data_IF_683566722928
#
_entry.id   IF_683566722928
#
_cell.length_a   1.000
_cell.length_b   1.000
_cell.length_c   1.000
_cell.angle_alpha   90.00
_cell.angle_beta   90.00
_cell.angle_gamma   90.00
#
_symmetry.space_group_name_H-M   'P 1'
#
loop_
_entity.id
_entity.type
_entity.pdbx_description
1 polymer ?
#
# COMPACT_ATOMS: atom_id res chain seq x y z
N UNK A 1 -38.04 -6.29 33.44
CA UNK A 1 -36.87 -6.14 33.02
C UNK A 1 -36.85 -6.76 31.87
N UNK A 2 -36.56 -5.67 30.66
CA UNK A 2 -36.61 -6.31 29.05
C UNK A 2 -35.16 -5.94 29.16
N UNK A 3 -34.42 -6.72 28.15
CA UNK A 3 -33.29 -7.43 28.04
C UNK A 3 -32.63 -6.45 26.65
N UNK A 4 -31.62 -5.19 27.16
CA UNK A 4 -30.88 -4.63 25.78
C UNK A 4 -30.18 -5.89 25.00
N UNK A 5 -30.58 -6.63 23.75
CA UNK A 5 -29.99 -6.77 22.83
C UNK A 5 -29.49 -5.78 21.95
N UNK A 6 -28.38 -5.48 21.93
CA UNK A 6 -27.56 -4.50 20.88
C UNK A 6 -27.28 -5.28 19.77
N UNK A 7 -27.90 -5.37 18.81
CA UNK A 7 -27.74 -5.87 17.43
C UNK A 7 -26.57 -4.68 16.72
N UNK A 8 -25.32 -5.82 16.24
CA UNK A 8 -24.47 -4.97 15.13
C UNK A 8 -25.20 -4.25 14.27
N UNK A 9 -23.97 -3.28 14.04
CA UNK A 9 -24.89 -2.31 12.62
C UNK A 9 -23.76 -2.67 11.83
N UNK A 10 -24.34 -3.54 10.92
CA UNK A 10 -23.20 -3.75 9.48
C UNK A 10 -24.35 -2.88 8.96
N UNK A 11 -23.08 -1.90 7.68
CA UNK A 11 -22.90 -0.80 7.09
C UNK A 11 -22.85 -1.38 6.14
N UNK A 12 -24.11 -1.53 5.09
CA UNK A 12 -24.21 -1.90 3.90
C UNK A 12 -24.23 -0.41 3.33
N UNK A 13 -22.97 -0.24 2.91
CA UNK A 13 -22.59 0.87 2.05
C UNK A 13 -21.15 0.57 0.78
N UNK A 14 -21.78 -0.59 -0.29
CA UNK A 14 -20.67 -0.95 -1.28
C UNK A 14 -21.41 -1.77 -2.03
N UNK A 15 -22.40 -0.87 -2.70
CA UNK A 15 -23.34 -1.71 -4.02
C UNK A 15 -24.46 -0.48 -4.45
N UNK A 16 -24.10 0.71 -4.34
CA UNK A 16 -25.00 1.57 -5.51
C UNK A 16 -24.14 2.70 -6.55
N UNK A 17 -23.28 1.67 -7.61
CA UNK A 17 -22.67 1.62 -8.84
C UNK A 17 -23.89 0.96 -10.06
N UNK A 18 -24.53 -0.20 -10.15
CA UNK A 18 -24.73 -0.98 -10.91
C UNK A 18 -26.23 -1.05 -10.82
N UNK A 19 -27.39 -1.09 -9.90
CA UNK A 19 -28.36 -1.43 -10.12
C UNK A 19 -29.88 -0.37 -10.00
N UNK A 20 -29.59 0.22 -9.51
CA UNK A 20 -30.93 1.59 -9.23
C UNK A 20 -31.09 2.41 -10.51
N UNK A 21 -30.30 2.21 -11.47
CA UNK A 21 -30.65 3.06 -12.52
C UNK A 21 -31.70 2.89 -13.51
N UNK A 22 -32.34 1.21 -13.42
CA UNK A 22 -33.28 0.34 -14.63
C UNK A 22 -34.51 1.00 -14.21
N UNK A 23 -35.02 1.90 -13.11
CA UNK A 23 -36.41 1.27 -12.62
C UNK A 23 -37.05 3.30 -12.43
N UNK A 24 -36.18 4.34 -12.49
CA UNK A 24 -36.66 5.47 -12.75
C UNK A 24 -36.44 6.00 -14.09
N UNK A 25 -37.29 6.11 -14.76
CA UNK A 25 -37.67 6.83 -16.55
C UNK A 25 -37.45 8.34 -15.86
N UNK A 26 -36.39 8.63 -15.47
CA UNK A 26 -36.03 10.10 -15.23
C UNK A 26 -34.65 10.38 -15.85
N UNK A 27 -34.55 11.27 -17.14
CA UNK A 27 -33.16 11.26 -17.41
C UNK A 27 -32.47 11.81 -16.60
N UNK A 28 -32.11 11.62 -16.12
CA UNK A 28 -30.38 11.66 -15.02
C UNK A 28 -29.97 10.76 -15.52
N UNK A 29 -28.23 10.82 -15.79
CA UNK A 29 -27.05 9.84 -16.06
C UNK A 29 -27.32 9.97 -17.49
N UNK A 30 -27.00 10.96 -18.12
CA UNK A 30 -25.76 10.37 -19.12
C UNK A 30 -24.68 9.93 -18.68
N UNK A 31 -24.95 8.76 -18.94
CA UNK A 31 -23.68 7.53 -18.51
C UNK A 31 -22.59 8.03 -18.98
N UNK A 32 -21.83 8.34 -17.87
CA UNK A 32 -20.28 9.35 -18.38
C UNK A 32 -19.79 8.25 -18.61
N UNK A 33 -19.55 8.10 -20.43
CA UNK A 33 -18.79 7.22 -21.55
C UNK A 33 -17.48 7.00 -21.17
N UNK A 34 -16.96 8.14 -20.59
CA UNK A 34 -15.34 8.27 -19.98
C UNK A 34 -15.20 7.47 -19.23
N UNK A 35 -16.29 7.02 -18.00
CA UNK A 35 -15.82 5.97 -16.89
C UNK A 35 -15.82 4.76 -17.10
N UNK A 36 -17.33 4.47 -18.47
CA UNK A 36 -17.57 2.93 -18.88
C UNK A 36 -16.26 2.73 -19.32
N UNK A 37 -15.41 3.24 -20.82
CA UNK A 37 -14.11 3.68 -21.41
C UNK A 37 -13.01 3.52 -20.60
N UNK A 38 -12.98 4.33 -19.60
CA UNK A 38 -11.88 3.94 -18.50
C UNK A 38 -11.66 2.58 -17.97
N UNK A 39 -12.98 2.29 -17.63
CA UNK A 39 -12.78 0.71 -16.98
C UNK A 39 -12.59 -0.34 -17.71
N UNK A 40 -13.03 -0.55 -18.87
CA UNK A 40 -13.09 -1.22 -19.98
C UNK A 40 -11.41 -0.92 -20.51
N UNK A 41 -10.67 -0.41 -20.82
CA UNK A 41 -9.01 -0.13 -21.17
C UNK A 41 -8.44 -0.44 -19.46
N UNK A 42 -8.94 -0.17 -18.11
CA UNK A 42 -8.27 -0.37 -17.17
C UNK A 42 -8.22 -2.08 -16.66
N UNK A 43 -9.37 -2.79 -17.30
CA UNK A 43 -9.77 -4.42 -17.21
C UNK A 43 -8.39 -4.59 -18.00
N UNK A 44 -8.98 -4.29 -19.37
CA UNK A 44 -8.01 -5.11 -20.69
C UNK A 44 -6.58 -4.83 -19.75
N UNK A 45 -6.16 -3.97 -19.32
CA UNK A 45 -4.50 -3.65 -18.18
C UNK A 45 -4.58 -4.88 -17.37
N UNK A 46 -5.14 -5.16 -16.76
CA UNK A 46 -5.47 -5.94 -15.17
C UNK A 46 -5.01 -7.38 -15.86
N UNK A 47 -6.64 -7.74 -17.37
CA UNK A 47 -5.73 -8.71 -17.61
C UNK A 47 -4.50 -8.93 -18.30
N UNK A 48 -3.71 -8.07 -18.84
CA UNK A 48 -2.02 -8.00 -19.29
C UNK A 48 -1.20 -7.85 -18.28
N UNK A 49 -1.75 -7.71 -17.10
CA UNK A 49 -0.95 -7.30 -16.04
C UNK A 49 -1.01 -8.96 -14.73
N UNK A 50 -1.76 -9.55 -14.92
CA UNK A 50 -2.01 -10.75 -14.48
C UNK A 50 -0.86 -11.83 -14.94
N UNK A 51 -0.22 -12.58 -14.09
CA UNK A 51 0.48 -13.72 -13.93
C UNK A 51 0.07 -15.03 -13.81
N UNK A 52 0.54 -15.54 -15.21
CA UNK A 52 0.01 -17.16 -15.12
C UNK A 52 0.43 -18.62 -14.15
N UNK A 53 1.86 -17.98 -14.21
CA UNK A 53 2.82 -18.56 -13.07
C UNK A 53 2.90 -17.53 -11.57
N UNK A 54 1.79 -17.17 -10.75
CA UNK A 54 2.54 -16.39 -9.41
C UNK A 54 3.27 -17.06 -8.50
N UNK A 55 3.19 -18.41 -8.39
CA UNK A 55 4.33 -19.06 -7.51
C UNK A 55 6.11 -18.58 -7.86
N UNK A 56 5.54 -18.87 -9.83
CA UNK A 56 7.01 -18.68 -9.91
C UNK A 56 7.73 -16.88 -9.10
N UNK A 57 6.38 -15.79 -9.53
CA UNK A 57 6.58 -14.81 -8.77
C UNK A 57 6.99 -14.98 -7.48
N UNK A 58 6.73 -15.52 -6.86
CA UNK A 58 6.79 -15.85 -5.15
C UNK A 58 7.95 -16.50 -5.19
N UNK A 59 8.80 -17.18 -6.37
CA UNK A 59 9.86 -17.89 -5.72
C UNK A 59 10.94 -16.65 -6.24
N UNK A 60 10.72 -16.06 -7.15
CA UNK A 60 11.75 -14.71 -7.52
C UNK A 60 11.31 -13.87 -6.44
N UNK A 61 10.78 -13.44 -5.81
CA UNK A 61 10.85 -12.77 -4.57
C UNK A 61 11.58 -13.22 -3.53
N UNK A 62 11.76 -14.76 -3.03
CA UNK A 62 12.34 -14.93 -2.17
C UNK A 62 13.80 -15.66 -2.91
N UNK A 63 13.80 -15.62 -3.83
CA UNK A 63 15.38 -15.83 -4.20
C UNK A 63 16.02 -14.32 -4.11
N UNK A 64 15.25 -13.09 -4.19
CA UNK A 64 15.99 -11.36 -4.12
C UNK A 64 16.17 -11.64 -2.73
N UNK A 65 14.79 -11.80 -1.50
CA UNK A 65 15.65 -12.11 -0.26
C UNK A 65 16.81 -12.89 0.39
N UNK A 66 17.15 -14.14 -0.82
CA UNK A 66 18.28 -14.98 -0.31
C UNK A 66 19.92 -14.24 -1.04
N UNK A 67 19.50 -13.45 -1.87
CA UNK A 67 21.21 -13.23 -2.11
C UNK A 67 21.11 -11.71 -1.47
N UNK A 68 20.13 -11.29 -1.16
CA UNK A 68 20.41 -10.31 -0.42
C UNK A 68 20.78 -10.19 1.44
N UNK A 69 20.40 -11.81 1.52
CA UNK A 69 21.03 -12.39 2.97
C UNK A 69 22.24 -12.95 2.58
N UNK A 70 22.82 -13.32 1.64
CA UNK A 70 23.94 -13.87 1.42
C UNK A 70 24.98 -12.50 1.61
N UNK A 71 24.39 -11.58 0.32
CA UNK A 71 25.44 -10.84 0.51
C UNK A 71 25.75 -9.93 1.63
N UNK A 72 24.62 -9.92 2.75
CA UNK A 72 24.61 -9.55 4.46
C UNK A 72 25.47 -10.17 4.98
N UNK A 73 26.30 -11.54 4.88
CA UNK A 73 26.72 -12.13 5.97
C UNK A 73 28.39 -12.02 4.96
N UNK A 74 28.31 -11.81 3.67
CA UNK A 74 29.78 -11.50 3.24
C UNK A 74 29.89 -9.98 3.22
N UNK A 75 29.72 -9.10 3.33
CA UNK A 75 30.24 -8.38 4.29
C UNK A 75 30.62 -8.13 5.72
N UNK A 76 31.81 -8.43 6.19
CA UNK A 76 32.35 -9.00 7.54
C UNK A 76 32.02 -8.15 8.36
N UNK A 77 31.77 -9.73 9.56
CA UNK A 77 31.53 -9.36 10.88
C UNK A 77 32.01 -8.29 11.54
N UNK A 78 32.68 -7.17 11.41
CA UNK A 78 33.50 -6.56 11.84
C UNK A 78 32.82 -5.47 12.65
N UNK A 79 31.74 -5.03 12.09
CA UNK A 79 31.05 -3.74 12.39
C UNK A 79 30.28 -4.17 13.32
N UNK A 80 29.86 -4.54 14.21
CA UNK A 80 28.89 -5.31 15.60
C UNK A 80 29.68 -4.83 16.95
N UNK A 81 30.33 -4.45 16.71
CA UNK A 81 30.94 -4.24 18.00
C UNK A 81 31.51 -2.63 18.28
N UNK A 82 30.94 -1.70 17.31
CA UNK A 82 30.90 -0.26 17.11
C UNK A 82 29.49 0.23 18.05
N UNK A 83 28.89 -0.29 17.65
CA UNK A 83 26.90 -0.31 17.98
C UNK A 83 26.73 0.50 19.49
N UNK A 84 28.22 -0.06 20.60
CA UNK A 84 27.72 1.04 22.06
C UNK A 84 27.88 1.60 22.20
N UNK A 85 28.60 3.30 21.65
CA UNK A 85 28.69 4.54 22.32
C UNK A 85 28.76 5.56 21.24
N UNK A 86 28.09 5.07 19.83
CA UNK A 86 27.11 6.15 19.61
C UNK A 86 26.31 6.19 18.68
N UNK A 87 24.72 6.86 18.97
CA UNK A 87 23.68 5.81 18.46
C UNK A 87 23.37 6.32 17.59
N UNK A 88 23.72 7.27 16.69
CA UNK A 88 23.49 7.89 15.48
C UNK A 88 24.74 8.33 14.08
N UNK A 89 25.92 7.41 14.52
CA UNK A 89 27.07 7.62 13.62
C UNK A 89 27.28 6.28 12.97
N UNK A 90 26.34 5.52 12.58
CA UNK A 90 26.58 3.91 12.17
C UNK A 90 26.33 4.17 10.71
N UNK A 91 27.03 3.65 9.92
CA UNK A 91 27.04 3.03 8.21
C UNK A 91 25.45 2.83 7.86
N UNK A 92 24.65 3.42 6.85
CA UNK A 92 23.68 3.34 6.57
C UNK A 92 23.23 2.00 6.26
N UNK A 93 22.39 1.42 6.75
CA UNK A 93 21.51 -0.37 6.61
C UNK A 93 20.62 -0.60 6.11
N UNK A 94 20.93 -1.21 4.96
CA UNK A 94 18.82 -1.59 4.42
C UNK A 94 19.03 -2.96 4.51
N UNK A 95 18.02 -3.87 4.78
CA UNK A 95 18.01 -4.67 5.34
C UNK A 95 17.01 -5.53 4.22
N UNK A 96 16.53 -5.27 3.56
CA UNK A 96 15.20 -6.14 2.35
C UNK A 96 16.30 -6.00 1.04
N UNK A 97 15.70 -6.58 -0.04
CA UNK A 97 16.07 -6.51 -1.24
C UNK A 97 15.37 -5.30 -2.01
N UNK A 98 14.30 -4.98 -1.52
CA UNK A 98 13.87 -3.71 -2.18
C UNK A 98 14.84 -2.44 -1.62
N UNK A 99 15.13 -2.16 -0.47
CA UNK A 99 15.15 -1.17 0.23
C UNK A 99 17.08 -0.94 -0.30
N UNK A 100 17.60 -2.20 -0.49
CA UNK A 100 19.11 -2.27 -1.27
C UNK A 100 19.15 -2.02 -2.42
N UNK A 101 18.01 -2.18 -3.48
CA UNK A 101 18.37 -1.61 -4.40
C UNK A 101 18.38 0.02 -4.81
N UNK A 102 18.00 0.59 -3.85
CA UNK A 102 17.77 1.98 -3.73
C UNK A 102 18.56 3.19 -2.87
N UNK A 103 18.12 2.03 -1.47
CA UNK A 103 18.91 3.18 -0.02
C UNK A 103 19.77 3.17 -0.04
N UNK A 104 20.48 4.05 1.20
CA UNK A 104 21.62 4.16 1.14
C UNK A 104 23.11 4.89 0.66
N UNK A 105 22.77 5.34 -0.67
CA UNK A 105 23.08 5.60 -1.92
C UNK A 105 23.12 6.98 -1.61
N UNK A 106 25.09 7.45 -1.79
CA UNK A 106 25.44 8.81 -1.41
C UNK A 106 24.55 9.66 -2.13
N UNK A 107 24.26 9.44 -3.64
CA UNK A 107 24.22 10.71 -4.56
C UNK A 107 22.55 10.51 -4.62
N UNK A 108 21.24 9.98 -3.77
CA UNK A 108 19.99 9.16 -4.43
C UNK A 108 19.49 10.19 -4.78
N UNK A 109 19.33 11.96 -4.59
CA UNK A 109 18.83 12.64 -4.89
C UNK A 109 19.01 13.24 -6.69
N UNK A 110 20.10 12.77 -6.82
CA UNK A 110 20.46 12.51 -8.55
C UNK A 110 19.98 11.39 -8.82
N UNK A 111 19.87 10.37 -8.37
CA UNK A 111 19.28 9.06 -8.65
C UNK A 111 18.07 9.06 -8.05
N UNK A 112 17.27 9.80 -8.12
CA UNK A 112 15.88 9.72 -7.25
C UNK A 112 14.97 8.36 -7.86
N UNK A 113 14.64 8.67 -9.49
CA UNK A 113 14.25 7.82 -9.65
C UNK A 113 14.60 6.18 -9.74
N UNK A 114 15.38 5.65 -9.53
CA UNK A 114 16.04 4.50 -9.33
C UNK A 114 15.12 3.94 -8.35
N UNK A 115 14.19 4.35 -7.37
CA UNK A 115 13.56 3.62 -6.83
C UNK A 115 13.03 2.90 -7.60
N UNK A 116 12.10 3.33 -8.79
CA UNK A 116 11.19 2.49 -9.71
C UNK A 116 11.89 1.45 -10.27
N UNK A 117 13.19 1.16 -9.95
CA UNK A 117 13.63 -0.17 -10.59
C UNK A 117 13.75 -1.35 -9.48
N UNK A 118 13.10 -0.53 -8.20
CA UNK A 118 13.69 -1.78 -7.06
C UNK A 118 12.41 -2.41 -6.34
N UNK A 119 10.94 -2.41 -6.99
CA UNK A 119 10.03 -2.67 -7.06
C UNK A 119 10.22 -4.32 -6.84
N UNK A 120 9.27 -5.32 -6.41
CA UNK A 120 9.51 -7.08 -6.13
C UNK A 120 7.65 -7.31 -6.04
N UNK A 121 7.99 -8.59 -6.45
CA UNK A 121 6.34 -8.78 -6.39
C UNK A 121 5.96 -8.76 -7.32
N UNK A 122 4.48 -8.84 -7.08
CA UNK A 122 3.24 -8.73 -7.86
C UNK A 122 3.01 -7.25 -8.97
N UNK A 123 3.82 -6.46 -7.75
CA UNK A 123 4.01 -5.12 -8.23
C UNK A 123 5.29 -4.40 -8.89
N UNK A 124 6.02 -5.39 -9.14
CA UNK A 124 7.25 -4.63 -10.07
C UNK A 124 7.77 -4.53 -11.14
N UNK A 125 6.39 -4.26 -11.72
CA UNK A 125 6.26 -3.34 -12.85
C UNK A 125 5.76 -2.03 -13.23
N UNK A 126 5.64 -1.68 -11.65
CA UNK A 126 5.24 -0.53 -11.34
C UNK A 126 6.30 0.25 -11.70
N UNK A 127 6.16 1.50 -12.93
CA UNK A 127 7.57 2.29 -12.79
C UNK A 127 6.88 3.85 -12.61
N UNK A 128 5.88 3.98 -12.09
CA UNK A 128 5.36 5.34 -11.80
C UNK A 128 5.26 6.53 -12.57
N UNK A 129 5.86 7.88 -12.58
CA UNK A 129 6.54 8.57 -13.17
C UNK A 129 7.46 8.73 -13.27
N UNK A 130 8.48 7.19 -13.29
CA UNK A 130 9.68 7.36 -13.81
C UNK A 130 10.65 8.17 -15.07
N UNK A 131 9.65 7.87 -15.95
CA UNK A 131 9.66 8.53 -17.07
C UNK A 131 8.99 9.77 -17.52
N UNK A 132 8.47 10.71 -16.49
CA UNK A 132 7.89 12.03 -16.79
C UNK A 132 9.17 13.14 -15.84
N UNK A 133 8.72 14.14 -15.95
CA UNK A 133 9.58 15.38 -15.62
C UNK A 133 9.20 15.22 -13.80
N UNK A 134 9.76 16.12 -12.94
CA UNK A 134 9.99 16.57 -11.53
C UNK A 134 8.81 17.58 -11.29
N UNK A 135 7.96 16.82 -10.69
CA UNK A 135 7.28 17.95 -10.06
C UNK A 135 7.25 18.24 -8.73
N UNK A 136 6.88 19.71 -8.11
CA UNK A 136 7.74 19.86 -6.27
C UNK A 136 6.05 20.55 -6.08
N UNK A 137 5.53 20.24 -5.40
CA UNK A 137 4.70 20.39 -4.45
C UNK A 137 5.30 21.69 -3.53
N UNK A 138 4.71 22.91 -3.89
CA UNK A 138 5.05 23.94 -2.52
C UNK A 138 4.01 24.54 -2.13
N UNK A 139 2.55 23.95 -3.01
CA UNK A 139 1.36 24.31 -1.99
C UNK A 139 0.83 23.38 -1.75
N UNK A 140 0.34 23.87 -0.13
CA UNK A 140 -0.28 21.97 0.35
C UNK A 140 -1.73 22.41 0.25
N UNK A 141 -2.44 23.75 0.00
CA UNK A 141 -3.94 23.82 -0.29
C UNK A 141 -4.55 23.15 -1.07
N UNK A 142 -5.90 22.53 -1.22
CA UNK A 142 -6.82 22.13 -1.82
C UNK A 142 -7.90 22.31 -2.31
N UNK A 143 -8.11 23.45 -2.57
CA UNK A 143 -9.44 24.23 -2.36
C UNK A 143 -9.94 24.90 -3.54
N UNK A 144 -9.38 23.78 -4.64
CA UNK A 144 -10.27 23.95 -6.15
C UNK A 144 -10.03 22.58 -6.48
N UNK A 145 -11.36 21.73 -6.61
CA UNK A 145 -10.82 20.34 -6.97
C UNK A 145 -11.23 20.14 -8.52
N UNK A 146 -12.23 21.39 -9.41
CA UNK A 146 -12.03 21.78 -10.86
C UNK A 146 -11.13 22.02 -11.49
N UNK A 147 -10.72 23.30 -10.51
CA UNK A 147 -9.21 23.79 -11.50
C UNK A 147 -7.90 24.37 -10.16
N UNK A 148 -7.54 22.94 -9.91
CA UNK A 148 -6.69 23.06 -8.94
C UNK A 148 -5.11 24.44 -9.32
N UNK A 149 -4.67 24.59 -8.21
CA UNK A 149 -3.89 25.74 -8.71
C UNK A 149 -2.17 24.41 -8.79
N UNK A 150 -1.34 25.57 -9.57
CA UNK A 150 -0.22 24.78 -10.13
C UNK A 150 0.81 25.11 -8.78
N UNK A 151 1.85 23.99 -8.44
CA UNK A 151 2.45 23.69 -7.30
C UNK A 151 1.60 22.68 -5.47
N UNK A 152 -0.08 22.95 -6.45
CA UNK A 152 -0.54 21.98 -5.33
C UNK A 152 -0.30 20.37 -5.61
N UNK A 153 -0.39 19.47 -4.68
CA UNK A 153 -0.80 18.47 -4.84
C UNK A 153 -1.26 17.30 -6.35
N UNK A 154 -2.95 17.95 -6.10
CA UNK A 154 -4.32 17.32 -6.75
C UNK A 154 -3.66 18.16 -8.19
N UNK A 155 -3.08 19.23 -8.53
CA UNK A 155 -2.36 19.33 -10.09
C UNK A 155 -1.92 18.68 -10.41
N UNK A 156 -0.73 18.49 -9.53
CA UNK A 156 0.58 17.62 -10.13
C UNK A 156 -0.13 15.75 -10.67
N UNK A 157 -1.34 15.10 -9.81
CA UNK A 157 -2.03 13.80 -9.68
C UNK A 157 -2.45 13.54 -10.75
N UNK A 158 -3.29 14.60 -11.40
CA UNK A 158 -4.54 14.82 -12.69
C UNK A 158 -3.90 14.82 -14.03
N UNK A 159 -2.40 14.93 -13.97
CA UNK A 159 -1.93 15.37 -15.28
C UNK A 159 -1.84 14.04 -15.81
N UNK A 160 -2.13 13.98 -17.61
CA UNK A 160 -1.78 12.40 -18.27
C UNK A 160 -0.50 12.11 -18.84
N UNK A 161 0.66 13.48 -18.65
CA UNK A 161 1.87 13.22 -18.72
C UNK A 161 2.22 12.43 -17.51
N UNK A 162 3.45 11.27 -17.53
CA UNK A 162 4.15 10.87 -16.31
C UNK A 162 4.52 11.81 -15.22
N UNK A 163 4.65 12.02 -14.29
CA UNK A 163 5.25 12.84 -13.29
C UNK A 163 5.90 12.49 -12.38
N UNK A 164 7.50 12.53 -12.08
CA UNK A 164 7.68 12.48 -10.41
C UNK A 164 7.21 13.45 -9.74
N UNK A 165 6.75 13.32 -8.25
CA UNK A 165 5.95 14.45 -7.27
C UNK A 165 6.85 14.33 -6.46
N UNK A 166 7.52 15.47 -6.03
CA UNK A 166 8.19 15.53 -4.84
C UNK A 166 7.80 16.79 -4.12
N UNK A 167 8.03 16.97 -2.78
CA UNK A 167 7.79 18.02 -1.74
C UNK A 167 8.74 19.14 -1.47
N UNK A 168 8.59 20.11 -2.04
CA UNK A 168 9.47 21.19 -1.36
C UNK A 168 10.12 21.82 -0.38
N UNK A 169 9.32 20.92 1.17
CA UNK A 169 9.23 20.89 2.20
C UNK A 169 7.92 20.10 3.29
N UNK A 170 8.14 19.96 4.25
CA UNK A 170 7.37 19.50 5.30
C UNK A 170 6.27 19.78 4.70
N UNK A 171 4.95 18.97 4.79
CA UNK A 171 3.90 19.93 4.76
C UNK A 171 2.70 18.54 5.21
N UNK A 172 1.69 19.26 5.90
CA UNK A 172 0.23 18.83 6.49
C UNK A 172 -0.73 19.13 5.10
N UNK A 173 -1.51 18.23 4.37
CA UNK A 173 -1.97 18.65 3.31
C UNK A 173 -3.38 17.74 3.70
N UNK A 174 -4.26 18.63 3.83
CA UNK A 174 -5.78 18.61 3.97
C UNK A 174 -6.10 18.30 2.78
N UNK A 175 -6.96 17.18 2.20
CA UNK A 175 -7.75 16.80 0.84
C UNK A 175 -8.83 17.41 1.48
N UNK A 176 -9.80 17.75 0.51
CA UNK A 176 -11.18 18.36 1.25
C UNK A 176 -11.68 17.55 0.30
N UNK A 177 -11.87 16.69 -0.63
CA UNK A 177 -12.28 15.87 -0.91
C UNK A 177 -11.87 14.67 -1.62
N UNK A 178 -12.13 13.25 -2.06
CA UNK A 178 -11.48 12.48 -2.29
C UNK A 178 -10.38 13.03 -3.42
N UNK A 179 -8.86 12.49 -3.47
CA UNK A 179 -8.02 12.86 -4.40
C UNK A 179 -7.41 11.55 -5.23
N UNK A 180 -8.08 11.78 -6.69
CA UNK A 180 -8.05 11.02 -7.85
C UNK A 180 -6.91 11.60 -8.41
N UNK A 181 -5.72 9.92 -8.62
CA UNK A 181 -5.08 9.92 -9.17
C UNK A 181 -4.92 9.13 -10.77
N UNK A 182 -3.94 10.41 -11.02
CA UNK A 182 -4.08 10.00 -12.67
C UNK A 182 -2.69 8.31 -13.15
N UNK A 183 -3.16 8.06 -14.48
CA UNK A 183 -2.09 7.04 -14.59
C UNK A 183 -0.25 7.79 -14.53
N UNK A 184 0.82 6.50 -14.39
CA UNK A 184 2.01 6.79 -14.79
C UNK A 184 2.64 7.81 -13.40
N UNK A 185 1.89 8.39 -12.35
CA UNK A 185 2.36 9.09 -10.95
C UNK A 185 3.28 8.52 -10.09
N UNK A 186 4.27 9.09 -9.69
CA UNK A 186 5.05 8.64 -8.69
C UNK A 186 4.99 10.12 -7.28
N UNK A 187 4.46 9.40 -6.27
CA UNK A 187 4.11 10.61 -5.12
C UNK A 187 5.32 9.66 -4.00
N UNK A 188 6.68 11.36 -3.73
CA UNK A 188 7.72 10.72 -3.14
C UNK A 188 7.96 11.71 -2.09
N UNK A 189 7.64 11.26 -0.92
CA UNK A 189 7.79 11.82 0.02
C UNK A 189 9.43 12.11 0.59
N UNK A 190 10.53 11.50 -0.09
CA UNK A 190 11.98 11.63 0.87
C UNK A 190 12.11 12.89 0.89
N UNK A 191 13.12 13.20 1.50
CA UNK A 191 13.65 14.52 1.87
C UNK A 191 12.41 15.70 2.51
N UNK A 192 11.14 15.15 2.54
CA UNK A 192 10.24 15.76 3.23
C UNK A 192 9.69 15.04 4.33
N UNK A 193 9.06 16.07 5.37
CA UNK A 193 7.65 14.97 6.24
C UNK A 193 6.37 15.82 5.86
N UNK A 194 6.22 14.62 5.14
CA UNK A 194 4.62 14.61 4.28
C UNK A 194 3.57 14.10 4.79
N UNK A 195 2.47 14.28 5.13
CA UNK A 195 1.46 14.14 6.09
C UNK A 195 0.05 14.38 4.98
N UNK A 196 -0.61 13.43 4.56
CA UNK A 196 -2.02 13.48 3.99
C UNK A 196 -2.96 13.34 5.00
N UNK A 197 -3.78 14.33 5.58
CA UNK A 197 -4.50 13.97 6.87
C UNK A 197 -5.46 14.94 7.24
N UNK A 198 -6.62 14.34 8.03
CA UNK A 198 -7.89 15.43 8.33
C UNK A 198 -8.71 15.35 7.42
N UNK A 199 -8.16 15.26 6.12
CA UNK A 199 -9.23 15.06 5.01
C UNK A 199 -9.86 14.06 4.60
N UNK A 200 -10.11 14.14 3.02
CA UNK A 200 -10.45 12.56 2.54
C UNK A 200 -9.71 11.68 1.95
N UNK A 201 -9.74 10.72 1.26
CA UNK A 201 -8.90 9.49 0.74
C UNK A 201 -8.19 9.91 -0.06
N UNK A 202 -7.10 9.02 -0.75
CA UNK A 202 -6.57 8.87 -1.88
C UNK A 202 -7.18 7.99 -2.21
N UNK A 203 -7.41 8.23 -4.18
CA UNK A 203 -8.39 7.40 -5.35
C UNK A 203 -7.34 7.03 -6.16
N UNK A 204 -6.92 5.33 -6.32
CA UNK A 204 -5.82 5.24 -7.50
C UNK A 204 -7.80 4.23 -8.34
N UNK A 205 -8.37 5.26 -9.04
CA UNK A 205 -9.61 4.38 -9.90
C UNK A 205 -9.26 4.47 -11.28
N UNK A 206 -9.22 2.69 -11.82
CA UNK A 206 -9.11 2.97 -13.37
C UNK A 206 -7.97 3.05 -13.83
N UNK A 207 -7.15 3.25 -13.50
CA UNK A 207 -5.62 3.70 -13.75
C UNK A 207 -4.60 2.45 -13.52
N UNK A 208 -3.14 3.01 -14.28
CA UNK A 208 -2.02 2.20 -13.86
C UNK A 208 -0.27 2.77 -13.77
N UNK A 209 0.26 1.84 -12.96
CA UNK A 209 1.59 2.25 -12.76
C UNK A 209 1.87 3.67 -12.21
N UNK A 210 1.31 3.47 -10.41
CA UNK A 210 1.46 4.49 -9.82
C UNK A 210 2.14 3.65 -8.53
N UNK A 211 2.68 4.72 -8.24
CA UNK A 211 4.04 4.49 -7.04
C UNK A 211 3.51 5.88 -5.80
N UNK A 212 3.35 5.21 -4.28
CA UNK A 212 3.24 6.16 -3.21
C UNK A 212 4.45 5.37 -2.08
N UNK A 213 5.27 6.41 -1.94
CA UNK A 213 6.50 6.26 -1.16
C UNK A 213 6.72 7.18 -0.26
N UNK A 214 6.85 7.36 1.17
CA UNK A 214 7.32 7.63 1.82
C UNK A 214 6.86 8.83 2.49
N UNK A 215 5.18 8.24 2.34
CA UNK A 215 4.79 9.39 2.86
C UNK A 215 3.57 9.28 4.62
N UNK A 216 3.17 9.71 4.91
CA UNK A 216 2.35 9.20 6.04
C UNK A 216 0.69 9.69 6.06
N UNK A 217 0.16 8.84 6.35
CA UNK A 217 -1.42 9.01 5.75
C UNK A 217 -1.99 8.34 7.11
N UNK A 218 -2.81 9.73 7.79
CA UNK A 218 -3.59 9.29 9.04
C UNK A 218 -5.00 10.34 8.84
N UNK A 219 -5.76 9.25 10.46
CA UNK A 219 -6.75 10.31 10.62
C UNK A 219 -7.93 11.00 9.06
N UNK A 220 -7.80 10.04 8.04
CA UNK A 220 -9.19 10.34 7.40
C UNK A 220 -10.24 10.06 7.32
N UNK A 221 -10.86 10.87 7.10
CA UNK A 221 -12.50 11.25 6.97
C UNK A 221 -13.30 10.93 5.57
N UNK A 222 -14.60 10.58 5.83
CA UNK A 222 -15.89 10.30 4.91
C UNK A 222 -15.67 11.97 3.91
N UNK A 223 -15.81 12.18 3.15
CA UNK A 223 -16.07 13.41 2.51
C UNK A 223 -17.41 13.38 1.55
N UNK A 224 -18.19 14.51 0.97
CA UNK A 224 -19.57 14.76 0.64
C UNK A 224 -19.67 13.81 -0.96
N UNK A 225 -18.30 13.92 -1.63
CA UNK A 225 -18.23 13.88 -2.83
C UNK A 225 -18.36 15.58 -3.42
N UNK A 226 -18.99 15.64 -4.64
CA UNK A 226 -19.07 16.91 -5.43
C UNK A 226 -18.33 16.33 -6.97
N UNK A 227 -18.51 18.04 -7.27
CA UNK A 227 -17.82 17.97 -8.83
C UNK A 227 -16.18 17.65 -8.27
N UNK A 228 -15.58 16.71 -9.27
CA UNK A 228 -14.01 16.64 -8.93
C UNK A 228 -13.61 16.37 -10.27
N UNK A 229 -12.49 16.82 -10.53
CA UNK A 229 -11.69 16.50 -11.69
C UNK A 229 -10.59 15.17 -11.22
N UNK A 230 -10.47 14.43 -12.43
CA UNK A 230 -9.57 13.33 -12.75
C UNK A 230 -8.34 13.27 -13.44
N UNK A 231 -8.46 14.03 -14.65
CA UNK A 231 -7.78 14.78 -15.50
C UNK A 231 -8.00 15.57 -16.33
N UNK A 232 -7.12 16.28 -16.89
CA UNK A 232 -7.16 17.47 -17.82
C UNK A 232 -8.57 17.42 -19.00
N UNK A 233 -8.70 16.60 -19.02
CA UNK A 233 -10.00 16.16 -20.06
C UNK A 233 -10.91 16.21 -19.77
N UNK A 234 -10.93 15.43 -18.30
CA UNK A 234 -12.39 14.98 -17.40
C UNK A 234 -12.37 15.55 -15.89
N UNK A 235 -13.74 15.95 -15.63
CA UNK A 235 -14.03 16.28 -14.20
C UNK A 235 -15.68 15.72 -14.00
N UNK A 236 -15.78 14.94 -13.24
CA UNK A 236 -17.11 14.26 -13.29
C UNK A 236 -17.91 14.56 -11.52
N UNK A 237 -19.45 14.04 -11.31
CA UNK A 237 -19.67 14.00 -10.37
C UNK A 237 -19.20 12.88 -9.32
N UNK A 238 -18.51 12.77 -7.77
CA UNK A 238 -18.29 11.70 -7.70
C UNK A 238 -19.42 12.04 -6.31
N UNK A 239 -19.16 10.56 -5.30
CA UNK A 239 -20.25 10.24 -4.43
C UNK A 239 -19.41 10.25 -3.10
N UNK A 240 -20.43 10.03 -1.72
CA UNK A 240 -19.34 9.82 -0.80
C UNK A 240 -18.39 9.21 -1.04
N UNK A 241 -17.04 9.52 0.07
CA UNK A 241 -16.12 8.35 0.44
C UNK A 241 -16.03 8.02 1.67
N UNK A 242 -15.80 7.02 1.58
CA UNK A 242 -15.78 5.81 2.61
C UNK A 242 -14.85 6.65 3.82
N UNK A 243 -13.45 6.64 3.43
CA UNK A 243 -12.75 7.32 4.22
C UNK A 243 -11.43 6.69 4.71
N UNK A 244 -11.40 6.01 3.68
CA UNK A 244 -10.19 4.77 3.41
C UNK A 244 -8.77 5.60 3.57
N UNK A 245 -7.46 5.37 3.78
CA UNK A 245 -6.50 5.91 3.54
C UNK A 245 -5.98 6.01 1.99
N UNK A 246 -5.91 4.60 1.46
CA UNK A 246 -5.58 4.67 0.00
C UNK A 246 -6.45 3.82 -0.84
N UNK A 247 -7.40 4.22 -1.86
CA UNK A 247 -8.63 3.17 -2.32
C UNK A 247 -8.08 2.95 -3.42
N UNK A 248 -7.78 1.45 -4.39
CA UNK A 248 -7.26 1.18 -5.59
C UNK A 248 -8.47 0.25 -5.86
N UNK A 249 -9.02 0.92 -7.42
CA UNK A 249 -10.01 0.27 -8.03
C UNK A 249 -9.78 0.02 -9.12
N UNK A 250 -10.38 -1.22 -9.99
CA UNK A 250 -10.06 -1.62 -11.33
C UNK A 250 -8.14 -0.71 -11.86
N UNK A 251 -7.30 -1.24 -10.87
CA UNK A 251 -5.92 -0.49 -11.25
C UNK A 251 -5.01 -1.75 -11.01
N UNK A 252 -3.87 -1.39 -12.18
CA UNK A 252 -3.12 -1.96 -12.13
C UNK A 252 -1.43 -1.75 -12.05
N UNK A 253 -0.75 -2.38 -11.75
CA UNK A 253 1.16 -1.93 -11.65
C UNK A 253 1.09 -1.13 -10.56
N UNK A 254 0.78 -1.21 -9.21
CA UNK A 254 0.56 -0.38 -7.99
C UNK A 254 1.79 -0.82 -7.46
N UNK A 255 2.57 0.27 -6.71
CA UNK A 255 3.38 0.21 -5.44
C UNK A 255 3.32 0.81 -4.54
N UNK A 256 3.15 0.32 -3.16
CA UNK A 256 3.02 1.41 -1.66
C UNK A 256 4.03 1.16 -1.05
N UNK A 257 4.85 2.17 -0.80
CA UNK A 257 5.83 1.23 -0.30
C UNK A 257 6.63 2.64 0.93
N UNK A 258 6.84 2.31 1.73
CA UNK A 258 7.84 3.08 2.79
C UNK A 258 6.38 4.34 3.56
N UNK A 259 5.34 3.61 3.78
CA UNK A 259 4.16 4.53 3.48
C UNK A 259 3.53 4.33 5.37
N UNK A 260 3.51 4.91 6.61
CA UNK A 260 2.71 4.85 7.64
C UNK A 260 1.34 5.56 7.57
N UNK A 261 -0.14 4.61 7.96
CA UNK A 261 -0.87 4.33 7.92
C UNK A 261 -1.56 3.97 9.04
N UNK A 262 -2.35 5.29 9.68
CA UNK A 262 -3.23 4.78 10.81
C UNK A 262 -3.89 5.32 10.81
N UNK A 263 -5.46 4.86 11.76
CA UNK A 263 -6.66 5.94 12.01
C UNK A 263 -7.56 6.37 11.24
N UNK A 264 -7.54 5.64 9.78
CA UNK A 264 -8.58 5.97 8.86
C UNK A 264 -10.09 6.24 9.14
N UNK A 265 -11.15 6.06 8.67
CA UNK A 265 -12.51 6.00 8.96
C UNK A 265 -13.02 4.66 8.59
N UNK A 266 -12.12 4.30 7.34
CA UNK A 266 -12.91 2.87 6.96
C UNK A 266 -11.90 2.01 7.13
N UNK A 267 -11.25 1.93 5.68
CA UNK A 267 -10.01 1.02 5.71
C UNK A 267 -8.24 2.12 5.90
N UNK A 268 -7.52 1.31 5.64
CA UNK A 268 -6.19 1.65 5.66
C UNK A 268 -6.20 1.82 4.19
N UNK A 269 -5.86 0.91 3.47
CA UNK A 269 -5.92 0.57 2.03
C UNK A 269 -6.43 -1.12 1.47
N UNK A 270 -7.26 -0.70 0.78
CA UNK A 270 -8.41 -1.35 0.21
C UNK A 270 -8.32 -1.45 -1.44
N UNK A 271 -8.09 -2.40 -1.80
CA UNK A 271 -8.11 -2.68 -3.43
C UNK A 271 -9.43 -3.86 -4.12
N UNK A 272 -9.66 -3.74 -4.98
CA UNK A 272 -10.83 -4.33 -4.83
C UNK A 272 -11.30 -3.99 -6.83
N UNK A 273 -12.17 -4.55 -7.33
CA UNK A 273 -12.91 -4.51 -8.51
C UNK A 273 -11.56 -4.89 -10.05
N UNK A 274 -11.02 -6.44 -9.88
CA UNK A 274 -10.22 -6.66 -9.88
C UNK A 274 -8.40 -5.84 -10.28
N UNK A 275 -8.90 -4.70 -9.82
CA UNK A 275 -7.27 -4.52 -9.13
C UNK A 275 -6.21 -5.67 -8.90
N UNK A 276 -4.71 -5.37 -9.88
CA UNK A 276 -4.08 -6.66 -9.58
C UNK A 276 -2.62 -5.84 -10.11
N UNK A 277 -1.28 -6.39 -9.82
CA UNK A 277 0.03 -6.57 -10.29
C UNK A 277 0.50 -5.37 -9.13
N UNK A 278 -0.21 -5.95 -7.45
CA UNK A 278 -0.26 -4.81 -6.68
C UNK A 278 1.15 -5.06 -5.53
N UNK A 279 2.08 -4.39 -4.93
CA UNK A 279 2.87 -4.61 -4.36
C UNK A 279 2.66 -3.66 -2.94
N UNK A 280 2.51 -3.74 -1.56
CA UNK A 280 2.74 -3.09 -0.40
C UNK A 280 3.78 -3.67 -0.21
N UNK A 281 4.76 -3.03 0.57
CA UNK A 281 6.16 -2.90 0.81
C UNK A 281 6.57 -2.24 1.91
N UNK A 282 7.37 -2.68 3.07
CA UNK A 282 8.06 -1.73 4.15
C UNK A 282 7.25 -0.82 4.89
N UNK A 283 5.73 -0.74 4.75
CA UNK A 283 4.80 0.17 5.45
C UNK A 283 4.49 0.18 6.82
N UNK A 284 4.30 0.86 7.62
CA UNK A 284 4.11 0.96 8.64
C UNK A 284 2.57 1.10 9.33
N UNK A 285 1.56 0.07 10.02
CA UNK A 285 0.65 -0.26 9.87
C UNK A 285 -0.03 0.52 11.81
N UNK A 286 -0.59 1.28 11.97
CA UNK A 286 -0.98 1.52 13.45
C UNK A 286 -2.60 1.78 13.94
N UNK A 287 -3.17 1.39 14.98
CA UNK A 287 -4.16 2.02 15.66
C UNK A 287 -5.22 2.05 14.81
N UNK A 288 -5.62 1.20 13.97
CA UNK A 288 -6.72 1.19 12.82
C UNK A 288 -7.44 -0.20 13.05
N UNK A 289 -8.61 -0.72 13.05
CA UNK A 289 -9.58 -1.71 12.43
C UNK A 289 -9.31 -3.00 12.15
N UNK A 290 -9.72 -2.14 9.91
CA UNK A 290 -9.77 -2.48 9.20
C UNK A 290 -8.60 -2.37 8.01
N UNK A 291 -7.70 -3.15 8.28
CA UNK A 291 -6.13 -2.49 7.89
C UNK A 291 -6.12 -2.55 5.87
N UNK A 292 -5.90 -3.78 5.40
CA UNK A 292 -5.73 -4.43 4.09
C UNK A 292 -7.06 -4.96 4.02
N UNK A 293 -7.71 -4.48 2.73
CA UNK A 293 -8.91 -5.23 2.62
C UNK A 293 -8.97 -5.39 0.89
N UNK A 294 -8.66 -6.78 0.41
CA UNK A 294 -8.57 -7.29 -1.00
C UNK A 294 -9.52 -7.96 -1.24
N UNK A 295 -10.45 -7.31 -2.43
CA UNK A 295 -11.79 -7.89 -2.88
C UNK A 295 -12.90 -7.54 -1.74
N UNK A 296 -13.59 -6.66 -2.17
CA UNK A 296 -14.96 -6.21 -1.06
C UNK A 296 -16.55 -7.33 -0.82
N UNK A 297 -16.63 -7.62 -2.46
CA UNK A 297 -17.45 -8.73 -2.34
C UNK A 297 -17.43 -9.83 -2.50
N UNK A 298 -17.95 -10.94 -1.87
CA UNK A 298 -18.37 -11.98 -1.72
C UNK A 298 -19.13 -12.66 -3.13
N UNK A 299 -19.30 -11.73 -4.36
CA UNK A 299 -20.04 -11.90 -5.42
C UNK A 299 -19.63 -11.19 -6.34
N UNK A 300 -18.37 -10.86 -6.51
CA UNK A 300 -17.48 -10.43 -7.44
C UNK A 300 -16.20 -11.44 -7.63
N UNK A 301 -16.96 -12.11 -8.92
CA UNK A 301 -15.49 -12.87 -9.09
C UNK A 301 -14.60 -12.46 -9.99
N UNK A 302 -14.77 -11.17 -10.57
CA UNK A 302 -13.34 -10.22 -11.42
C UNK A 302 -12.54 -11.11 -10.56
N UNK A 303 -12.68 -10.27 -8.97
CA UNK A 303 -11.15 -10.12 -8.67
C UNK A 303 -10.34 -11.58 -8.13
N UNK A 304 -10.80 -12.88 -8.75
CA UNK A 304 -10.12 -14.12 -9.11
C UNK A 304 -8.65 -13.74 -10.21
N UNK A 305 -8.63 -12.31 -10.61
CA UNK A 305 -7.51 -11.95 -11.21
C UNK A 305 -6.26 -11.34 -10.43
N UNK A 306 -7.29 -10.79 -9.31
CA UNK A 306 -6.36 -10.01 -8.26
C UNK A 306 -4.81 -10.87 -7.50
N UNK A 307 -3.73 -10.45 -8.01
CA UNK A 307 -2.51 -10.46 -7.70
C UNK A 307 -1.63 -9.48 -6.76
N UNK A 308 -1.55 -9.70 -5.58
CA UNK A 308 -0.97 -8.91 -4.53
C UNK A 308 0.18 -9.65 -4.21
N UNK A 309 1.70 -8.42 -3.20
CA UNK A 309 2.38 -8.71 -2.38
C UNK A 309 2.66 -8.28 -1.22
N UNK A 310 2.05 -8.69 -0.36
CA UNK A 310 2.36 -7.31 1.25
C UNK A 310 3.62 -8.18 1.56
N UNK A 311 4.75 -7.58 1.96
CA UNK A 311 5.96 -7.23 2.16
C UNK A 311 6.58 -6.44 3.22
N UNK A 312 7.64 -7.56 4.26
CA UNK A 312 8.55 -6.44 4.74
C UNK A 312 7.75 -5.35 5.41
N UNK A 313 6.85 -4.98 5.58
CA UNK A 313 5.64 -4.72 6.39
C UNK A 313 5.49 -4.96 7.75
N UNK A 314 5.42 -3.59 8.72
CA UNK A 314 5.41 -3.91 9.90
C UNK A 314 4.03 -3.49 11.05
N UNK A 315 3.45 -4.40 10.66
CA UNK A 315 2.08 -4.41 11.26
C UNK A 315 1.95 -4.35 13.00
N UNK A 316 1.60 -2.82 13.33
CA UNK A 316 2.06 -2.42 14.98
C UNK A 316 0.83 -2.41 16.08
N UNK A 317 1.24 -1.66 16.82
CA UNK A 317 0.35 -1.29 17.64
C UNK A 317 -1.04 -1.27 17.67
N UNK A 318 -2.22 -1.44 18.20
CA UNK A 318 -3.64 -1.41 18.42
C UNK A 318 -4.02 -1.48 16.97
N UNK A 319 -3.93 -2.62 16.12
CA UNK A 319 -4.30 -2.87 15.11
C UNK A 319 -5.32 -3.92 15.32
N UNK A 320 -6.53 -4.33 14.84
CA UNK A 320 -7.57 -5.22 15.24
C UNK A 320 -7.38 -6.33 13.98
N UNK A 321 -7.35 -6.44 12.87
CA UNK A 321 -7.39 -7.40 12.12
C UNK A 321 -7.17 -6.61 10.03
N UNK A 322 -7.61 -8.19 9.25
CA UNK A 322 -7.33 -7.71 7.94
C UNK A 322 -6.00 -7.57 7.72
N UNK A 323 -5.06 -7.96 8.07
CA UNK A 323 -3.47 -8.22 7.72
C UNK A 323 -2.88 -8.86 6.79
N UNK A 324 -3.40 -9.61 5.77
CA UNK A 324 -4.54 -8.57 4.85
C UNK A 324 -5.93 -9.66 5.08
N UNK A 325 -7.28 -8.79 4.49
CA UNK A 325 -8.04 -10.08 4.47
C UNK A 325 -8.50 -10.05 3.09
N UNK A 326 -8.82 -11.34 2.59
CA UNK A 326 -8.62 -11.38 0.89
C UNK A 326 -9.49 -11.98 0.88
N UNK A 327 -9.79 -12.22 -0.59
CA UNK A 327 -10.89 -12.65 -1.48
C UNK A 327 -10.51 -13.32 -2.89
N UNK A 328 -10.92 -14.39 -3.45
CA UNK A 328 -10.53 -15.14 -4.90
C UNK A 328 -9.54 -14.85 -5.01
N UNK A 329 -8.55 -13.74 -5.49
CA UNK A 329 -7.33 -13.84 -6.06
C UNK A 329 -5.89 -14.80 -5.02
N UNK A 330 -5.30 -14.37 -6.04
CA UNK A 330 -3.89 -14.95 -5.43
C UNK A 330 -2.76 -13.70 -4.12
N UNK A 331 -2.45 -14.17 -3.21
CA UNK A 331 -2.04 -13.11 -2.19
C UNK A 331 -0.62 -13.83 -1.87
N UNK A 332 0.53 -13.16 -1.82
CA UNK A 332 2.12 -13.44 -1.25
C UNK A 332 2.24 -12.23 -0.03
N UNK A 333 2.10 -13.21 1.18
CA UNK A 333 2.29 -12.51 2.46
C UNK A 333 3.49 -12.73 2.84
N UNK A 334 4.49 -11.58 3.31
CA UNK A 334 6.10 -12.51 2.98
C UNK A 334 6.83 -11.38 4.02
N UNK A 335 7.71 -12.16 4.95
CA UNK A 335 8.79 -11.29 5.74
C UNK A 335 8.33 -10.06 6.58
N UNK A 336 6.81 -10.10 7.00
CA UNK A 336 6.37 -9.06 7.81
C UNK A 336 6.59 -9.15 8.83
N UNK A 337 6.58 -8.57 9.97
CA UNK A 337 6.48 -8.08 11.14
C UNK A 337 5.11 -7.99 12.36
N UNK A 338 4.57 -8.57 12.54
CA UNK A 338 3.06 -8.88 13.06
C UNK A 338 3.33 -8.99 14.70
N UNK A 339 3.67 -7.37 15.05
CA UNK A 339 3.76 -7.50 16.74
C UNK A 339 2.08 -7.38 17.53
N UNK A 340 0.87 -6.66 17.00
CA UNK A 340 -0.50 -6.78 17.28
C UNK A 340 -1.57 -6.72 16.23
N UNK A 341 -2.25 -7.80 17.11
CA UNK A 341 -3.91 -7.51 16.19
C UNK A 341 -4.56 -7.98 17.63
N UNK A 342 -5.58 -8.12 17.40
CA UNK A 342 -7.15 -8.31 18.60
C UNK A 342 -8.00 -9.40 17.94
N UNK A 343 -8.46 -9.59 16.85
CA UNK A 343 -9.05 -10.53 16.12
C UNK A 343 -8.25 -11.53 15.63
N UNK A 344 -7.86 -11.07 14.51
CA UNK A 344 -6.78 -12.10 13.84
C UNK A 344 -5.69 -11.52 13.00
N UNK A 345 -4.78 -11.62 12.38
CA UNK A 345 -3.88 -10.87 11.67
C UNK A 345 -4.50 -11.24 9.67
N UNK A 346 -4.67 -12.92 9.32
CA UNK A 346 -4.18 -12.99 7.94
C UNK A 346 -6.06 -13.74 7.89
N UNK A 347 -6.89 -13.47 7.11
CA UNK A 347 -7.82 -13.64 6.50
C UNK A 347 -8.39 -13.70 5.29
N UNK A 348 -10.19 -14.34 5.57
CA UNK A 348 -10.62 -14.04 3.91
C UNK A 348 -11.46 -15.34 3.44
N UNK A 349 -12.34 -14.62 2.88
CA UNK A 349 -14.08 -15.60 2.39
C UNK A 349 -13.41 -15.86 0.90
N UNK A 350 -14.24 -16.76 0.23
CA UNK A 350 -14.47 -16.96 -1.35
C UNK A 350 -13.33 -17.51 -1.62
N UNK A 351 -12.37 -18.08 -1.25
CA UNK A 351 -11.48 -19.16 -1.34
C UNK A 351 -10.34 -18.41 -2.39
N UNK A 352 -9.76 -17.44 -1.69
CA UNK A 352 -8.24 -16.99 -1.87
C UNK A 352 -7.58 -17.95 -1.59
N UNK A 353 -6.23 -17.56 -2.16
CA UNK A 353 -4.97 -18.48 -2.27
C UNK A 353 -3.98 -17.52 -1.22
N UNK A 354 -3.74 -17.72 -0.30
CA UNK A 354 -2.54 -17.20 0.61
C UNK A 354 -1.04 -18.03 0.98
N UNK A 355 -0.24 -17.31 0.40
CA UNK A 355 1.06 -18.27 0.53
C UNK A 355 1.43 -17.13 1.71
N UNK A 356 1.76 -17.51 2.97
CA UNK A 356 2.40 -16.84 4.08
C UNK A 356 3.79 -17.32 4.09
N UNK A 357 5.20 -16.61 4.21
CA UNK A 357 6.45 -16.92 4.19
C UNK A 357 7.00 -16.17 5.07
N UNK A 358 8.02 -16.88 5.70
CA UNK A 358 9.04 -15.90 6.28
C UNK A 358 8.63 -14.85 7.21
N UNK A 359 7.21 -14.87 7.63
CA UNK A 359 6.60 -14.22 8.28
C UNK A 359 7.20 -13.94 10.24
N UNK A 360 6.93 -13.10 10.61
CA UNK A 360 6.97 -13.17 12.45
C UNK A 360 5.39 -12.75 12.91
N UNK A 361 4.65 -13.53 13.72
CA UNK A 361 4.20 -13.16 14.40
C UNK A 361 4.32 -13.84 15.69
N UNK A 362 3.90 -12.48 16.47
CA UNK A 362 3.85 -12.34 18.05
C UNK A 362 2.07 -12.23 18.89
N UNK A 363 1.46 -13.24 18.77
CA UNK A 363 0.70 -13.39 19.46
C UNK A 363 0.03 -12.35 20.56
N UNK A 364 -0.94 -11.67 20.36
CA UNK A 364 -1.73 -10.71 22.02
C UNK A 364 -1.61 -11.91 23.49
N UNK A 365 -1.76 -11.44 24.13
CA UNK A 365 -1.69 -11.94 25.50
C UNK A 365 -2.82 -12.86 26.20
N UNK A 366 -3.91 -12.43 24.69
CA UNK A 366 -5.42 -12.91 24.89
C UNK A 366 -5.29 -14.33 24.33
N UNK A 367 -6.26 -15.53 25.12
CA UNK A 367 -6.04 -16.77 24.70
C UNK A 367 -6.76 -17.09 23.51
N UNK A 368 -7.66 -16.54 23.15
CA UNK A 368 -8.73 -16.77 22.03
C UNK A 368 -7.89 -16.16 20.54
N UNK A 369 -6.94 -15.18 21.26
CA UNK A 369 -6.41 -14.34 19.44
C UNK A 369 -4.97 -15.13 19.14
N UNK A 370 -4.90 -16.36 19.61
CA UNK A 370 -3.53 -16.70 19.19
C UNK A 370 -3.48 -17.70 17.63
N UNK A 371 -4.57 -18.20 17.46
CA UNK A 371 -5.07 -18.14 15.83
C UNK A 371 -4.31 -16.92 14.86
N UNK A 372 -3.51 -17.07 14.12
CA UNK A 372 -3.18 -15.88 12.92
C UNK A 372 -4.26 -16.37 11.89
N UNK A 373 -4.92 -17.31 11.67
CA UNK A 373 -5.70 -17.02 10.82
C UNK A 373 -7.17 -16.64 10.65
N UNK A 374 -8.04 -16.32 9.61
CA UNK A 374 -9.45 -16.65 9.97
C UNK A 374 -10.24 -16.53 8.62
N UNK A 375 -10.68 -17.65 8.51
CA UNK A 375 -11.83 -17.53 7.50
C UNK A 375 -13.45 -17.08 7.66
N UNK A 376 -13.98 -16.57 6.47
CA UNK A 376 -15.34 -16.10 7.12
C UNK A 376 -16.06 -16.63 6.04
N UNK A 377 -17.36 -16.90 6.88
CA UNK A 377 -18.64 -17.51 5.68
C UNK A 377 -18.11 -18.71 5.07
N UNK A 378 -17.30 -19.63 5.41
CA UNK A 378 -17.27 -20.89 5.19
C UNK A 378 -17.31 -21.86 6.20
N UNK A 379 -17.65 -23.30 6.00
CA UNK A 379 -17.83 -24.13 7.07
C UNK A 379 -16.20 -24.85 6.61
N UNK A 380 -15.84 -25.66 7.81
CA UNK A 380 -14.54 -26.81 7.86
C UNK A 380 -14.19 -27.41 6.41
N UNK A 381 -15.56 -28.03 6.32
CA UNK A 381 -15.32 -29.11 4.99
C UNK A 381 -15.09 -27.72 3.55
N UNK A 382 -15.63 -26.74 3.87
CA UNK A 382 -15.30 -25.79 2.29
C UNK A 382 -14.20 -25.49 2.49
N UNK A 383 -13.85 -24.60 3.24
CA UNK A 383 -12.87 -23.98 3.60
C UNK A 383 -11.22 -24.98 3.72
N UNK A 384 -11.11 -26.01 4.33
CA UNK A 384 -10.07 -26.59 3.89
C UNK A 384 -9.63 -27.21 2.78
N UNK A 385 -10.59 -27.01 1.72
CA UNK A 385 -9.92 -26.61 -0.01
C UNK A 385 -9.21 -25.68 -0.29
N UNK A 386 -9.20 -24.63 0.21
CA UNK A 386 -8.77 -23.39 0.21
C UNK A 386 -6.90 -23.17 0.24
N UNK A 387 -6.41 -23.10 -0.49
CA UNK A 387 -4.55 -23.19 -0.63
C UNK A 387 -4.27 -21.81 0.60
N UNK A 388 -4.33 -22.09 1.64
CA UNK A 388 -3.89 -21.54 2.28
C UNK A 388 -2.25 -22.10 2.99
N UNK A 389 -1.26 -21.47 2.97
CA UNK A 389 0.25 -22.17 3.30
C UNK A 389 0.74 -21.39 4.14
N UNK A 390 1.48 -21.49 5.28
CA UNK A 390 2.34 -21.16 6.29
C UNK A 390 3.87 -21.51 6.41
N UNK A 391 5.18 -20.91 5.46
CA UNK A 391 6.30 -21.62 5.89
C UNK A 391 7.63 -21.04 5.99
N UNK A 392 8.12 -21.25 6.60
CA UNK A 392 9.39 -20.49 7.59
C UNK A 392 8.65 -19.61 8.48
N UNK A 393 7.43 -19.62 8.57
CA UNK A 393 7.23 -18.26 9.51
C UNK A 393 7.60 -18.48 10.98
N UNK A 394 8.02 -17.48 11.63
CA UNK A 394 8.03 -17.45 13.20
C UNK A 394 6.77 -17.50 14.16
N UNK A 395 6.36 -18.22 14.71
CA UNK A 395 5.69 -17.92 15.58
C UNK A 395 5.65 -17.83 17.16
N UNK A 396 5.41 -16.76 17.94
CA UNK A 396 5.65 -16.80 19.04
C UNK A 396 4.58 -16.41 20.19
N UNK A 397 4.81 -16.32 21.18
CA UNK A 397 3.46 -16.39 22.50
C UNK A 397 2.26 -17.12 22.08
N UNK A 398 2.58 -18.59 21.34
CA UNK A 398 1.75 -19.14 21.07
C UNK A 398 0.85 -18.99 19.85
N UNK A 399 1.54 -17.97 18.96
CA UNK A 399 0.35 -17.64 17.67
C UNK A 399 0.47 -19.24 16.61
N UNK A 400 -0.08 -19.55 16.05
CA UNK A 400 -0.39 -20.73 14.91
C UNK A 400 -1.08 -20.02 13.23
N UNK A 401 -0.33 -20.76 12.90
CA UNK A 401 -1.56 -20.74 11.33
C UNK A 401 -2.13 -22.23 11.18
N UNK A 402 -3.41 -22.38 11.13
CA UNK A 402 -4.01 -23.16 10.22
C UNK A 402 -4.02 -23.43 9.19
N UNK A 403 -3.04 -24.59 8.37
CA UNK A 403 -2.96 -24.90 6.85
C UNK A 403 -4.27 -24.82 6.51
N UNK A 404 -3.99 -25.19 4.99
CA UNK A 404 -5.32 -25.64 4.07
C UNK A 404 -5.19 -25.82 2.77
N UNK A 405 -5.50 -26.72 1.70
CA UNK A 405 -5.56 -27.12 0.24
C UNK A 405 -4.72 -28.41 -0.03
N UNK A 406 -3.99 -28.55 -1.03
CA UNK A 406 -3.31 -30.02 -1.37
C UNK A 406 -2.02 -29.75 -0.10
N UNK A 407 -2.52 -30.79 0.35
CA UNK A 407 -0.85 -31.31 1.05
C UNK A 407 0.21 -31.82 0.62
N UNK A 408 0.30 -32.24 -1.42
CA UNK A 408 0.99 -32.27 -1.76
C UNK A 408 1.40 -31.38 -2.79
N UNK A 409 0.68 -29.89 -3.12
CA UNK A 409 0.93 -28.56 -3.38
C UNK A 409 2.67 -28.67 -2.73
N UNK A 410 3.38 -28.18 -3.99
CA UNK A 410 5.06 -27.95 -4.26
C UNK A 410 5.34 -27.13 -3.15
N UNK A 411 6.38 -27.32 -2.46
CA UNK A 411 6.53 -26.92 -0.98
C UNK A 411 8.03 -26.28 -1.73
N UNK A 412 8.13 -24.89 -0.80
CA UNK A 412 9.01 -24.00 -1.32
C UNK A 412 10.60 -24.46 -0.56
N UNK A 413 11.47 -24.65 -1.13
CA UNK A 413 12.68 -25.56 -0.97
C UNK A 413 13.56 -24.52 0.74
N UNK A 414 13.48 -25.31 1.89
CA UNK A 414 13.91 -25.00 3.12
C UNK A 414 14.88 -23.89 3.25
N UNK A 415 15.77 -24.11 2.23
CA UNK A 415 17.05 -23.04 1.89
C UNK A 415 16.34 -21.39 1.74
N UNK A 416 14.88 -21.56 1.01
CA UNK A 416 14.24 -20.14 0.45
C UNK A 416 13.54 -19.36 1.77
N UNK A 417 13.97 -19.65 2.90
CA UNK A 417 13.42 -18.96 3.81
C UNK A 417 14.37 -18.23 5.33
N UNK A 418 14.51 -16.75 5.28
CA UNK A 418 14.88 -16.11 6.45
C UNK A 418 14.43 -17.29 7.60
N UNK A 419 15.53 -17.18 8.50
CA UNK A 419 15.76 -17.76 10.17
C UNK A 419 15.37 -16.50 10.98
N UNK A 420 14.37 -16.21 11.43
CA UNK A 420 13.93 -15.14 12.39
C UNK A 420 15.17 -14.93 13.09
N UNK A 421 15.88 -13.86 13.59
CA UNK A 421 16.86 -13.87 14.30
C UNK A 421 16.27 -13.88 16.07
N UNK A 422 16.98 -14.82 16.17
CA UNK A 422 16.69 -14.51 18.19
C UNK A 422 16.36 -13.26 18.34
N UNK A 423 14.99 -13.54 19.14
CA UNK A 423 14.43 -11.64 20.22
C UNK A 423 15.33 -11.66 21.05
N UNK A 424 16.79 -11.99 21.70
CA UNK A 424 17.49 -11.64 22.77
C UNK A 424 18.55 -10.19 22.00
N UNK A 425 17.75 -9.39 21.20
CA UNK A 425 18.08 -8.06 20.53
C UNK A 425 17.18 -7.10 21.07
N UNK A 426 16.12 -7.74 22.00
CA UNK A 426 14.59 -6.56 22.03
C UNK A 426 14.90 -5.34 22.46
N UNK A 427 16.31 -5.38 23.11
CA UNK A 427 16.12 -3.70 23.31
C UNK A 427 16.64 -3.07 22.22
N UNK A 428 17.52 -3.63 21.08
CA UNK A 428 18.11 -2.62 19.74
C UNK A 428 16.91 -2.38 19.14
N UNK A 429 15.48 -3.07 18.38
CA UNK A 429 14.89 -2.87 18.04
C UNK A 429 13.94 -1.63 18.21
N UNK A 430 13.97 -1.24 19.36
CA UNK A 430 13.21 0.02 20.30
C UNK A 430 14.21 1.28 20.02
N UNK A 431 15.58 0.90 19.16
CA UNK A 431 16.04 1.99 18.82
C UNK A 431 16.67 2.55 17.69
N UNK A 432 16.42 1.37 16.40
CA UNK A 432 15.80 1.67 15.40
C UNK A 432 14.88 2.49 15.02
N UNK A 433 13.55 2.21 15.76
CA UNK A 433 12.47 2.83 15.57
C UNK A 433 12.05 4.20 15.45
N UNK A 434 12.99 5.05 16.59
CA UNK A 434 13.03 6.50 17.04
C UNK A 434 13.77 7.08 15.69
N UNK A 435 14.83 6.19 14.66
CA UNK A 435 15.31 6.91 13.75
C UNK A 435 14.51 7.56 12.36
N UNK A 436 13.51 7.03 12.50
CA UNK A 436 12.39 7.25 11.65
C UNK A 436 11.57 8.86 11.89
N UNK A 437 11.71 9.00 13.13
CA UNK A 437 11.00 10.06 13.79
C UNK A 437 12.12 11.64 13.94
N UNK A 438 13.36 11.14 13.28
CA UNK A 438 14.18 12.55 13.39
C UNK A 438 15.48 12.18 12.12
N UNK A 439 15.52 11.76 11.04
CA UNK A 439 16.15 11.37 9.80
C UNK A 439 14.95 12.50 9.04
N UNK A 440 13.99 13.22 9.64
CA UNK A 440 13.74 13.90 8.82
C UNK A 440 14.14 15.39 8.75
N UNK A 441 15.18 15.78 9.49
CA UNK A 441 15.89 17.02 9.31
C UNK A 441 17.62 16.67 8.61
N UNK A 442 17.48 17.02 7.45
CA UNK A 442 19.10 17.38 6.30
C UNK A 442 19.09 18.14 7.14
N UNK A 443 20.66 18.80 7.42
CA UNK A 443 21.43 19.65 7.59
C UNK A 443 20.83 20.70 6.54
N UNK A 444 20.73 22.17 7.35
CA UNK A 444 19.96 22.74 6.53
C UNK A 444 21.27 23.12 5.75
N UNK A 445 21.35 22.84 4.65
CA UNK A 445 22.27 23.43 3.02
C UNK A 445 20.94 24.59 2.62
N UNK A 446 21.31 25.67 2.26
CA UNK A 446 20.69 26.88 1.70
C UNK A 446 20.56 25.79 0.81
N UNK A 447 19.65 25.97 -0.14
CA UNK A 447 19.43 25.90 -0.97
C UNK A 447 19.87 27.78 -1.81
N UNK A 448 20.95 26.96 -2.74
CA UNK A 448 20.84 28.50 -3.39
C UNK A 448 19.88 27.80 -4.60
N UNK A 449 18.82 29.11 -5.40
CA UNK A 449 18.41 29.31 -6.10
C UNK A 449 18.65 28.40 -7.12
N UNK A 450 17.79 27.32 -7.97
CA UNK A 450 17.81 26.75 -8.97
C UNK A 450 17.10 28.37 -9.96
N UNK A 451 17.54 29.24 -10.90
CA UNK A 451 17.37 30.24 -11.50
C UNK A 451 15.66 29.47 -12.26
N UNK A 452 14.70 30.45 -11.93
CA UNK A 452 13.71 30.13 -12.82
C UNK A 452 13.83 30.39 -14.30
N UNK A 453 13.14 30.43 -15.20
CA UNK A 453 12.92 30.63 -16.71
C UNK A 453 12.32 31.61 -16.89
N UNK A 454 13.32 32.83 -17.41
CA UNK A 454 12.57 34.54 -17.43
C UNK A 454 11.51 34.01 -18.07
N UNK A 455 10.31 35.33 -18.19
CA UNK A 455 9.43 35.45 -18.57
C UNK A 455 9.51 35.79 -20.09
N UNK A 456 9.30 35.36 -20.74
CA UNK A 456 8.79 36.27 -21.82
C UNK A 456 7.92 36.90 -22.67
N UNK A 457 7.62 37.93 -21.98
CA UNK A 457 6.32 38.89 -22.19
C UNK A 457 6.70 39.40 -23.81
N UNK A 458 5.49 39.57 -24.22
CA UNK A 458 4.89 40.71 -25.22
C UNK A 458 5.61 41.43 -26.29
N UNK A 459 5.82 40.66 -27.30
CA UNK A 459 5.91 41.94 -28.64
C UNK A 459 4.29 41.79 -29.59
N UNK A 460 3.88 42.67 -29.01
CA UNK A 460 2.80 43.30 -30.79
C UNK A 460 3.87 44.09 -31.00
N UNK A 461 3.91 43.68 -32.41
CA UNK A 461 3.69 45.14 -33.40
C UNK A 461 3.03 44.13 -34.72
#
# INVERSE_FOLDING_TARGET
MEGLQTKPRFFFFSLFFLASAALSGANIVEFDDHWQKKAEEALARSRAAYNPDPEGVTHDFNKAVHLALSEARNSTRRTLRSVHRNKFKGPCVATNPIDRCWRCQKNWINHRKKLATCAKGFGRNAIGGKNGDFYVVTDPSDDDLVNPKYGTLRWGVIQDRPLWIIFARDMIIRLSEELMINSNKTIDGRGANVHIAFGAQITIQFVHDVIIHGIHIHDIRPSNGGIIRDSLQHFGIRTKSDGDGISIYGSSDIWIDHCSLRNCADGLIDAIEASTAITISNCHFTHHNDVLLFGASDSNEHDSMMQATVAFNHFGKGLVQRMPRCRWGFFHVVNNDYTQWIMYAIGGSQHPTIISQGNRFVAPRMLFSKEVTKRDYATEDVWKQWTWRSEGDLMQNGAFFRESGNPNARKFDRKDFIKAKPGNMGEEAHTLRRSARLQSRPPVLMIDAIPLPSDVSSHRT
#
